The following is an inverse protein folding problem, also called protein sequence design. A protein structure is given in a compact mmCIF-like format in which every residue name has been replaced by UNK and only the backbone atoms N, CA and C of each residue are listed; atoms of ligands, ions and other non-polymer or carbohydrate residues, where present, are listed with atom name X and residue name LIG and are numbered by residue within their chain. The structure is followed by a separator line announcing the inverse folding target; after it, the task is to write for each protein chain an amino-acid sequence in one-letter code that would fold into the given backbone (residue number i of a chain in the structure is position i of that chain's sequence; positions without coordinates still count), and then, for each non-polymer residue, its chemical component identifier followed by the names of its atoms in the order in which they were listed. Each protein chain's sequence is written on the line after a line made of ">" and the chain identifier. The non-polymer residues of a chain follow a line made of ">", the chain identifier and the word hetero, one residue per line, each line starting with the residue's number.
data_IF_387067714004
#
_entry.id   IF_387067714004
#
_cell.length_a   1.000
_cell.length_b   1.000
_cell.length_c   1.000
_cell.angle_alpha   90.00
_cell.angle_beta   90.00
_cell.angle_gamma   90.00
#
_symmetry.space_group_name_H-M   'P 1'
#
loop_
_entity.id
_entity.type
_entity.pdbx_description
1 polymer ?
#
# COMPACT_ATOMS: atom_id res chain seq x y z
N UNK A 1 -16.41 -2.00 4.75
CA UNK A 1 -14.94 -1.74 4.73
C UNK A 1 -13.84 -1.50 4.17
N UNK A 2 -13.08 -0.59 3.84
CA UNK A 2 -12.29 -0.47 2.98
C UNK A 2 -10.62 -1.60 3.44
N UNK A 3 -10.92 -2.82 2.53
CA UNK A 3 -10.06 -3.79 3.08
C UNK A 3 -9.59 -4.53 2.04
N UNK A 4 -8.05 -5.01 2.70
CA UNK A 4 -7.57 -6.57 1.86
C UNK A 4 -7.36 -7.82 2.45
N UNK A 5 -8.34 -7.83 3.79
CA UNK A 5 -8.34 -9.46 4.18
C UNK A 5 -8.59 -11.01 3.19
N UNK A 6 -9.32 -10.50 2.32
CA UNK A 6 -9.67 -11.43 1.51
C UNK A 6 -8.87 -11.63 0.02
N UNK A 7 -7.76 -11.02 -0.08
CA UNK A 7 -6.46 -10.84 -1.28
C UNK A 7 -6.00 -12.35 -0.74
N UNK A 8 -5.96 -13.03 -1.75
CA UNK A 8 -5.30 -14.25 -1.83
C UNK A 8 -3.68 -13.98 -1.21
N UNK A 9 -3.23 -14.98 -0.65
CA UNK A 9 -1.81 -14.67 -0.22
C UNK A 9 -0.90 -15.41 -0.79
N UNK A 10 -0.62 -15.90 -1.81
CA UNK A 10 0.50 -16.08 -2.79
C UNK A 10 0.49 -14.73 -3.80
N UNK A 11 -0.79 -14.05 -4.10
CA UNK A 11 -0.50 -12.84 -4.82
C UNK A 11 0.18 -11.43 -3.93
N UNK A 12 -0.03 -11.52 -2.32
CA UNK A 12 0.98 -10.62 -0.98
C UNK A 12 2.01 -11.24 -1.58
N UNK A 13 2.67 -12.57 -1.16
CA UNK A 13 3.66 -13.21 -1.28
C UNK A 13 4.54 -12.51 -2.79
N UNK A 14 4.17 -13.10 -3.51
CA UNK A 14 5.06 -12.84 -5.01
C UNK A 14 5.01 -11.51 -5.23
N UNK A 15 4.18 -10.20 -4.94
CA UNK A 15 4.47 -8.54 -4.84
C UNK A 15 5.29 -8.45 -3.61
N UNK A 16 5.60 -8.98 -2.40
CA UNK A 16 6.42 -9.09 -1.49
C UNK A 16 8.16 -9.35 -1.97
N UNK A 17 7.94 -9.99 -2.90
CA UNK A 17 8.94 -10.71 -3.37
C UNK A 17 9.85 -9.82 -4.72
N UNK A 18 8.86 -9.36 -5.44
CA UNK A 18 9.30 -8.06 -6.06
C UNK A 18 9.67 -6.98 -6.08
N UNK A 19 8.57 -6.56 -4.62
CA UNK A 19 8.92 -5.20 -3.87
C UNK A 19 9.86 -5.66 -2.67
N UNK A 20 10.89 -6.72 -2.31
CA UNK A 20 11.32 -6.88 -1.54
C UNK A 20 11.41 -6.38 0.18
N UNK A 21 9.19 -6.62 0.05
CA UNK A 21 9.11 -5.83 1.67
C UNK A 21 7.32 -6.41 1.36
N UNK A 22 6.75 -6.42 2.18
CA UNK A 22 5.53 -6.91 2.35
C UNK A 22 4.20 -5.81 2.90
N UNK A 23 5.31 -4.85 3.47
CA UNK A 23 4.60 -4.07 3.74
C UNK A 23 4.26 -2.41 2.20
N UNK A 24 5.47 -2.90 1.72
CA UNK A 24 5.05 -2.21 0.42
C UNK A 24 3.81 -3.14 -0.74
N UNK A 25 3.99 -4.58 -0.67
CA UNK A 25 3.44 -4.97 -1.55
C UNK A 25 1.49 -5.05 -0.99
N UNK A 26 1.40 -4.90 0.29
CA UNK A 26 -0.08 -4.84 0.97
C UNK A 26 -0.43 -3.37 0.30
N UNK A 27 -0.02 -1.91 0.70
CA UNK A 27 0.42 -0.46 0.58
C UNK A 27 -0.64 -0.49 -1.04
N UNK A 28 0.72 -1.54 -2.37
CA UNK A 28 0.26 -1.42 -3.25
C UNK A 28 -1.14 -1.94 -3.80
N UNK A 29 -1.24 -3.21 -3.05
CA UNK A 29 -2.56 -3.82 -3.61
C UNK A 29 -3.75 -2.73 -2.94
N UNK A 30 -3.45 -2.21 -2.02
CA UNK A 30 -5.23 -1.43 -0.76
C UNK A 30 -5.03 -0.40 -2.43
N UNK A 31 -3.62 0.09 -2.77
CA UNK A 31 -3.93 1.26 -3.76
C UNK A 31 -4.57 0.81 -5.22
N UNK A 32 -3.83 0.10 -5.58
CA UNK A 32 -4.65 -0.78 -6.91
C UNK A 32 -6.46 -1.32 -7.13
N UNK A 33 -6.63 -1.56 -5.38
CA UNK A 33 -7.79 -1.52 -5.23
C UNK A 33 -8.71 -0.07 -4.83
N UNK A 34 -8.30 0.69 -4.10
CA UNK A 34 -9.01 2.15 -4.06
C UNK A 34 -8.12 3.50 -3.93
N UNK A 35 -8.09 3.45 -5.85
CA UNK A 35 -7.40 4.52 -5.92
C UNK A 35 -7.26 6.15 -4.88
N UNK A 36 -6.61 6.83 -4.95
CA UNK A 36 -6.19 8.57 -4.36
C UNK A 36 -6.67 8.21 -2.51
N UNK A 37 -6.09 7.41 -2.07
CA UNK A 37 -6.45 7.08 -0.72
C UNK A 37 -4.99 7.63 -0.03
N UNK A 38 -5.83 8.21 1.59
CA UNK A 38 -5.13 9.10 2.07
C UNK A 38 -4.22 7.93 2.92
N UNK A 39 -3.27 8.28 3.69
CA UNK A 39 -2.45 7.21 4.92
C UNK A 39 -3.60 6.60 5.79
N UNK A 40 -4.59 7.25 5.99
CA UNK A 40 -5.06 6.70 7.37
C UNK A 40 -5.90 6.13 6.31
N UNK A 41 -6.39 5.77 5.86
CA UNK A 41 -7.56 5.04 5.04
C UNK A 41 -6.34 3.48 4.59
N UNK A 42 -5.22 3.85 4.07
CA UNK A 42 -4.25 2.75 3.82
C UNK A 42 -3.85 1.75 5.72
N UNK A 43 -3.95 2.25 6.36
CA UNK A 43 -3.00 2.08 7.77
C UNK A 43 -5.02 1.08 7.96
N UNK A 44 -6.12 1.58 7.93
CA UNK A 44 -6.79 1.39 8.60
C UNK A 44 -7.51 -0.04 7.05
N UNK A 45 -7.05 -0.09 6.36
CA UNK A 45 -7.22 -0.99 5.67
C UNK A 45 -6.57 -2.41 5.12
N UNK A 46 -5.14 -1.93 5.51
CA UNK A 46 -3.71 -2.94 5.46
C UNK A 46 -3.38 -3.60 6.53
N UNK A 47 -4.43 -2.80 8.17
CA UNK A 47 -3.59 -3.02 9.33
C UNK A 47 -2.23 -2.75 9.44
N UNK A 48 -1.63 -1.77 8.92
CA UNK A 48 -0.11 -1.48 8.69
C UNK A 48 -0.44 0.38 9.70
N UNK A 49 0.71 0.08 10.77
CA UNK A 49 0.62 1.44 11.61
C UNK A 49 0.51 2.85 10.44
N UNK A 50 0.20 3.69 10.86
CA UNK A 50 -0.13 5.01 9.40
C UNK A 50 1.60 5.40 9.76
N UNK A 51 2.44 5.43 10.49
CA UNK A 51 4.01 5.73 10.41
C UNK A 51 4.70 5.03 9.69
N UNK A 52 4.27 3.52 9.24
CA UNK A 52 5.28 2.73 8.57
C UNK A 52 4.63 3.02 7.30
N UNK A 53 3.06 3.43 7.40
CA UNK A 53 2.73 3.47 6.01
C UNK A 53 3.36 4.87 4.99
N UNK A 54 3.65 6.13 5.87
CA UNK A 54 4.58 7.32 6.04
C UNK A 54 5.56 7.13 5.04
N UNK A 55 6.32 6.04 5.84
CA UNK A 55 7.82 5.52 5.77
C UNK A 55 7.32 5.02 4.12
N UNK A 56 6.62 3.86 4.04
CA UNK A 56 6.87 3.09 3.09
C UNK A 56 6.45 3.94 1.56
N UNK A 57 5.25 4.47 1.92
CA UNK A 57 4.51 5.62 0.77
C UNK A 57 5.95 6.47 0.50
N UNK A 58 6.83 7.23 1.24
CA UNK A 58 7.70 7.75 0.73
C UNK A 58 8.71 6.84 -0.12
N UNK A 59 9.40 5.63 0.29
CA UNK A 59 10.02 5.16 -0.49
C UNK A 59 9.42 4.47 -1.60
N UNK A 60 8.32 3.94 -1.74
CA UNK A 60 7.73 3.90 -2.64
C UNK A 60 7.26 4.83 -3.95
N UNK A 61 7.30 6.20 -3.22
CA UNK A 61 7.27 7.47 -4.14
C UNK A 61 8.78 7.20 -4.99
N UNK A 62 9.80 7.10 -3.87
CA UNK A 62 11.21 7.74 -4.43
C UNK A 62 11.50 6.95 -5.46
N UNK A 63 11.09 5.37 -5.62
CA UNK A 63 11.32 4.49 -6.11
C UNK A 63 10.02 4.26 -7.43
N UNK A 64 9.62 5.24 -6.97
CA UNK A 64 8.14 5.18 -8.97
C UNK A 64 7.03 4.04 -8.93
N UNK A 65 6.88 3.34 -7.51
CA UNK A 65 5.76 2.51 -7.48
C UNK A 65 4.32 3.14 -7.01
N UNK A 66 4.33 4.67 -6.74
CA UNK A 66 3.42 5.43 -6.66
C UNK A 66 3.57 6.81 -6.93
N UNK A 67 2.49 7.48 -7.17
CA UNK A 67 2.64 9.00 -7.19
C UNK A 67 1.34 9.74 -6.20
N UNK A 68 1.84 10.73 -6.06
CA UNK A 68 0.83 11.52 -5.05
C UNK A 68 0.27 12.69 -6.14
N UNK A 69 -0.94 12.65 -6.50
CA UNK A 69 -1.75 13.47 -6.75
C UNK A 69 -2.09 14.57 -5.40
N UNK A 70 -1.95 15.96 -5.35
CA UNK A 70 -2.54 16.96 -5.11
C UNK A 70 -3.91 17.71 -5.42
N UNK A 71 -5.23 16.87 -4.85
CA UNK A 71 -6.34 17.62 -4.83
C UNK A 71 -6.30 18.76 -5.19
N UNK A 72 -5.99 19.18 -5.86
CA UNK A 72 -6.32 20.96 -6.23
C UNK A 72 -7.94 21.01 -5.82
#
# INVERSE_FOLDING_TARGET
>A
MNNIENVDQKLIENLANLMSSEVRAKIYIYLRKYNKSTVDEIAGGTGIYPSTVRESILDMYNTGYVSREKNG
#
